data_IF_046794485842
#
_entry.id   IF_046794485842
#
_cell.length_a   1.000
_cell.length_b   1.000
_cell.length_c   1.000
_cell.angle_alpha   90.00
_cell.angle_beta   90.00
_cell.angle_gamma   90.00
#
_symmetry.space_group_name_H-M   'P 1'
#
loop_
_entity.id
_entity.type
_entity.pdbx_description
1 polymer ?
#
# COMPACT_ATOMS: atom_id res chain seq x y z
N UNK A 1 11.81 -3.82 1.28
CA UNK A 1 11.03 -4.54 0.77
C UNK A 1 9.91 -4.15 0.58
N UNK A 2 9.21 -4.07 -0.27
CA UNK A 2 8.02 -3.61 -0.46
C UNK A 2 7.29 -4.80 -0.55
N UNK A 3 5.78 -4.85 0.35
CA UNK A 3 5.03 -5.49 0.75
C UNK A 3 3.96 -6.17 0.18
N UNK A 4 4.39 -6.07 -1.65
CA UNK A 4 3.59 -6.45 -2.61
C UNK A 4 4.26 -6.32 -3.67
N UNK A 5 4.24 -7.60 -4.38
CA UNK A 5 5.69 -7.96 -5.42
C UNK A 5 5.03 -7.52 -6.79
N UNK A 6 5.80 -6.90 -7.60
CA UNK A 6 5.39 -6.32 -9.01
C UNK A 6 4.77 -7.24 -9.71
N UNK A 7 4.96 -8.26 -9.80
CA UNK A 7 4.32 -9.57 -10.41
C UNK A 7 2.96 -9.60 -10.00
N UNK A 8 2.66 -9.75 -8.72
CA UNK A 8 1.44 -9.79 -7.87
C UNK A 8 0.36 -8.18 -8.42
N UNK A 9 1.11 -7.61 -8.45
CA UNK A 9 0.49 -6.11 -8.98
C UNK A 9 0.33 -6.31 -10.69
N UNK A 10 1.06 -6.59 -10.72
CA UNK A 10 1.19 -6.60 -12.66
C UNK A 10 -0.74 -7.82 -13.04
N UNK A 11 -0.70 -9.16 -12.54
CA UNK A 11 -1.72 -9.40 -12.21
C UNK A 11 -2.91 -9.32 -11.63
N UNK A 12 -3.06 -8.40 -10.89
CA UNK A 12 -4.07 -7.34 -10.16
C UNK A 12 -4.61 -6.40 -11.35
N UNK A 13 -3.64 -5.84 -11.80
CA UNK A 13 -3.61 -5.07 -13.16
C UNK A 13 -4.39 -5.68 -14.32
N UNK A 14 -4.18 -6.75 -14.48
CA UNK A 14 -4.26 -7.45 -15.76
C UNK A 14 -2.97 -7.00 -17.03
N UNK A 15 -2.02 -6.62 -16.35
CA UNK A 15 -1.06 -5.78 -17.49
C UNK A 15 -0.23 -7.54 -18.14
N UNK A 16 0.30 -7.40 -19.19
CA UNK A 16 0.83 -8.57 -19.80
C UNK A 16 2.40 -8.45 -18.95
N UNK A 17 3.36 -9.44 -19.08
CA UNK A 17 4.71 -9.47 -18.22
C UNK A 17 5.40 -8.76 -18.83
N UNK A 18 5.48 -8.69 -20.22
CA UNK A 18 6.45 -7.85 -21.12
C UNK A 18 6.09 -6.41 -21.60
N UNK A 19 5.19 -5.73 -21.11
CA UNK A 19 4.22 -4.85 -21.19
C UNK A 19 5.67 -3.71 -20.83
N UNK A 20 6.06 -2.45 -21.28
CA UNK A 20 6.87 -1.44 -21.33
C UNK A 20 6.52 -0.54 -19.95
N UNK A 21 5.26 -1.23 -19.48
CA UNK A 21 4.56 -0.09 -17.93
C UNK A 21 4.80 -1.19 -16.40
N UNK A 22 6.37 -2.30 -17.12
CA UNK A 22 6.55 -2.46 -15.79
C UNK A 22 7.14 -2.24 -14.87
N UNK A 23 8.22 -0.77 -15.39
CA UNK A 23 9.17 -0.04 -14.68
C UNK A 23 8.67 0.29 -14.17
N UNK A 24 6.95 1.54 -14.59
CA UNK A 24 6.53 2.28 -13.78
C UNK A 24 5.02 2.01 -12.58
N UNK A 25 4.94 0.48 -12.52
CA UNK A 25 4.11 -0.33 -11.80
C UNK A 25 4.89 -0.16 -10.66
N UNK A 26 6.22 -0.21 -10.16
CA UNK A 26 6.80 -0.11 -8.94
C UNK A 26 6.05 1.09 -8.11
N UNK A 27 6.15 2.43 -9.43
CA UNK A 27 6.13 3.70 -8.91
C UNK A 27 4.76 3.69 -7.99
N UNK A 28 4.02 3.04 -8.68
CA UNK A 28 2.59 3.24 -8.39
C UNK A 28 2.18 2.24 -6.95
N UNK A 29 3.17 1.10 -6.75
CA UNK A 29 3.10 0.26 -5.39
C UNK A 29 3.54 1.05 -4.35
N UNK A 30 4.43 2.13 -4.72
CA UNK A 30 5.32 2.67 -3.59
C UNK A 30 4.02 3.94 -3.43
N UNK A 31 3.50 4.05 -4.56
CA UNK A 31 2.24 5.44 -3.98
C UNK A 31 1.19 4.84 -3.25
N UNK A 32 1.04 3.70 -3.61
CA UNK A 32 -0.28 2.96 -2.81
C UNK A 32 0.39 2.66 -1.55
N UNK A 33 1.12 2.06 -1.21
CA UNK A 33 1.77 1.70 -0.01
C UNK A 33 1.86 3.13 1.10
N UNK A 34 2.43 3.97 0.54
CA UNK A 34 2.66 5.32 1.13
C UNK A 34 1.17 6.04 1.45
N UNK A 35 0.02 5.90 0.70
CA UNK A 35 -1.30 6.46 0.86
C UNK A 35 -1.78 5.54 1.86
N UNK A 36 -1.75 4.06 1.80
CA UNK A 36 -2.17 2.87 3.12
C UNK A 36 -1.36 3.61 4.36
N UNK A 37 -0.40 3.67 4.34
CA UNK A 37 0.40 4.40 5.84
C UNK A 37 -0.06 5.16 6.10
N UNK A 38 -0.25 6.27 5.47
CA UNK A 38 -0.96 7.76 5.93
C UNK A 38 -2.26 7.41 6.53
N UNK A 39 -2.88 6.95 5.71
CA UNK A 39 -4.43 6.53 6.05
C UNK A 39 -4.58 5.91 7.15
N UNK A 40 -3.77 5.34 7.57
CA UNK A 40 -3.73 4.17 8.71
C UNK A 40 -2.96 4.72 9.93
N UNK A 41 -2.58 6.19 9.82
CA UNK A 41 -1.63 6.76 10.81
C UNK A 41 -0.43 5.68 11.50
N UNK A 42 -0.11 4.95 10.74
CA UNK A 42 0.99 3.68 11.05
C UNK A 42 1.84 3.18 10.08
N UNK A 43 3.17 2.64 10.09
CA UNK A 43 3.85 2.06 8.99
C UNK A 43 3.37 0.03 9.11
N UNK A 44 3.47 -0.11 7.78
CA UNK A 44 3.61 -1.42 7.76
C UNK A 44 5.06 -2.17 7.08
N UNK A 45 4.80 -3.28 7.61
CA UNK A 45 6.16 -4.40 6.79
C UNK A 45 5.86 -5.03 6.84
N UNK A 46 6.48 -6.13 5.47
CA UNK A 46 6.61 -7.39 4.68
C UNK A 46 6.82 -8.29 5.94
N UNK A 47 7.48 -8.50 6.50
CA UNK A 47 7.42 -9.43 7.70
C UNK A 47 8.18 -8.85 9.10
N UNK A 48 8.26 -9.48 9.86
CA UNK A 48 9.35 -9.29 11.15
C UNK A 48 10.69 -8.60 10.76
N UNK A 49 11.33 -9.44 10.31
CA UNK A 49 12.35 -8.96 9.87
C UNK A 49 12.60 -7.39 9.66
N UNK A 50 11.79 -7.16 8.29
CA UNK A 50 11.76 -5.95 8.10
C UNK A 50 11.62 -5.01 8.97
N UNK A 51 10.23 -5.33 9.91
CA UNK A 51 9.77 -4.67 11.29
C UNK A 51 11.28 -4.25 11.97
N UNK A 52 11.68 -5.19 12.27
CA UNK A 52 12.72 -4.97 13.36
C UNK A 52 13.74 -4.31 13.05
N UNK A 53 14.63 -4.39 11.68
CA UNK A 53 15.48 -3.55 10.50
C UNK A 53 15.17 -1.85 10.70
N UNK A 54 13.56 -1.54 10.73
CA UNK A 54 13.18 -0.35 10.81
C UNK A 54 13.25 0.49 12.31
N UNK A 55 12.66 -0.75 13.03
CA UNK A 55 13.15 -0.71 14.83
C UNK A 55 14.39 0.01 15.16
N UNK A 56 15.30 -0.89 14.79
CA UNK A 56 16.66 -0.32 14.64
C UNK A 56 17.12 0.45 13.96
N UNK A 57 16.52 1.05 12.47
CA UNK A 57 17.42 2.10 12.24
C UNK A 57 16.62 3.50 12.70
N UNK A 58 15.39 3.17 13.55
CA UNK A 58 14.45 4.27 13.87
C UNK A 58 13.36 4.83 12.79
N UNK A 59 13.19 3.80 11.86
CA UNK A 59 12.34 4.30 11.03
C UNK A 59 10.92 3.82 10.67
N UNK A 60 10.85 3.19 11.85
CA UNK A 60 9.65 2.27 12.02
C UNK A 60 8.27 3.16 12.22
N UNK A 61 8.90 4.24 12.48
CA UNK A 61 7.53 5.21 12.88
C UNK A 61 6.78 4.76 14.12
N UNK A 62 5.49 5.20 14.88
CA UNK A 62 4.44 5.07 15.58
C UNK A 62 3.57 3.79 15.61
N UNK A 63 3.63 2.58 16.48
CA UNK A 63 2.91 1.47 16.67
C UNK A 63 2.79 0.97 15.21
N UNK A 64 3.86 0.54 14.72
CA UNK A 64 4.19 -0.51 13.52
C UNK A 64 3.61 -1.63 13.19
N UNK A 65 3.08 -2.32 12.19
CA UNK A 65 2.81 -3.63 11.98
C UNK A 65 3.61 -4.26 10.95
N UNK A 66 3.09 -5.67 10.94
CA UNK A 66 3.53 -6.74 10.33
C UNK A 66 2.45 -6.75 9.07
N UNK A 67 2.18 -6.47 7.77
CA UNK A 67 1.09 -6.61 6.96
C UNK A 67 0.44 -7.72 7.22
N UNK A 68 -1.44 -7.43 7.18
CA UNK A 68 -1.89 -8.63 7.11
C UNK A 68 -2.41 -8.96 5.48
N UNK A 69 -3.41 -10.12 4.92
CA UNK A 69 -3.72 -9.71 4.13
C UNK A 69 -4.70 -9.17 3.65
N UNK A 70 -5.58 -8.56 4.37
CA UNK A 70 -6.21 -7.53 4.47
C UNK A 70 -5.61 -6.09 3.81
N UNK A 71 -4.49 -5.54 5.19
CA UNK A 71 -4.12 -4.42 4.21
C UNK A 71 -3.36 -4.59 2.88
N UNK A 72 -2.66 -5.94 2.45
CA UNK A 72 -2.30 -6.38 1.25
C UNK A 72 -3.61 -6.06 0.03
N UNK A 73 -4.71 -6.46 0.59
CA UNK A 73 -5.67 -6.08 -0.81
C UNK A 73 -6.31 -4.44 -0.86
N UNK A 74 -6.16 -4.08 0.43
CA UNK A 74 -6.01 -2.63 0.46
C UNK A 74 -5.51 -1.94 -0.37
N UNK A 75 -4.17 -2.55 -0.33
CA UNK A 75 -3.05 -1.61 -1.39
C UNK A 75 -3.24 -1.80 -2.87
N UNK A 76 -3.45 -3.20 -3.21
CA UNK A 76 -3.84 -3.17 -4.48
C UNK A 76 -4.90 -2.90 -5.25
N UNK A 77 -5.91 -2.54 -4.34
CA UNK A 77 -7.10 -1.21 -4.73
C UNK A 77 -6.57 -0.23 -4.92
N UNK A 78 -6.07 0.39 -3.94
CA UNK A 78 -5.68 2.21 -3.79
C UNK A 78 -4.80 2.31 -5.58
N UNK A 79 -3.22 0.89 -5.13
CA UNK A 79 -2.99 1.16 -6.55
C UNK A 79 -3.81 0.70 -8.17
N UNK A 80 -4.63 0.07 -7.89
CA UNK A 80 -5.69 0.16 -9.21
C UNK A 80 -6.37 1.19 -9.49
N UNK A 81 -6.86 1.79 -8.29
CA UNK A 81 -7.27 3.22 -8.62
C UNK A 81 -6.38 4.25 -9.30
N UNK A 82 -5.20 4.23 -8.84
CA UNK A 82 -3.89 5.21 -9.41
C UNK A 82 -3.85 4.95 -10.77
N UNK A 83 -3.61 3.52 -10.39
CA UNK A 83 -3.45 3.14 -12.23
C UNK A 83 -4.76 3.74 -13.23
N UNK A 84 -5.36 3.39 -12.90
CA UNK A 84 -6.81 3.31 -13.47
C UNK A 84 -7.17 5.11 -14.46
N UNK A 85 -6.93 6.16 -13.10
CA UNK A 85 -7.30 7.71 -12.84
C UNK A 85 -6.00 8.53 -13.17
N UNK A 86 -5.03 8.03 -14.28
CA UNK A 86 -3.92 8.78 -14.07
C UNK A 86 -4.00 10.57 -14.81
N UNK A 87 -5.23 10.99 -14.72
CA UNK A 87 -5.43 12.13 -15.60
C UNK A 87 -6.17 13.07 -14.41
N UNK A 88 -7.42 12.84 -13.66
CA UNK A 88 -8.00 13.25 -12.71
C UNK A 88 -8.74 12.14 -11.85
N UNK A 89 -7.94 12.24 -10.71
CA UNK A 89 -8.89 11.41 -9.50
C UNK A 89 -9.78 11.81 -8.70
N UNK A 90 -10.96 11.31 -9.27
CA UNK A 90 -11.87 11.35 -7.90
C UNK A 90 -11.58 11.77 -6.53
N UNK A 91 -11.78 12.41 -6.19
CA UNK A 91 -11.10 12.72 -4.87
C UNK A 91 -9.98 12.26 -4.09
N UNK A 92 -8.87 13.38 -3.36
CA UNK A 92 -7.67 12.72 -2.41
C UNK A 92 -7.71 11.93 -1.60
N UNK A 93 -7.88 10.62 -1.93
CA UNK A 93 -8.32 9.98 -0.65
C UNK A 93 -7.86 8.53 -1.20
N UNK A 94 -7.99 7.56 -0.10
CA UNK A 94 -8.27 6.00 -0.37
C UNK A 94 -9.71 5.65 -0.92
N UNK A 95 -9.92 5.09 -1.70
CA UNK A 95 -11.12 4.31 -2.09
C UNK A 95 -11.74 3.51 -1.22
N UNK A 96 -13.22 3.57 -1.21
CA UNK A 96 -14.36 3.13 -0.11
C UNK A 96 -13.89 2.11 0.39
N UNK A 97 -13.57 1.27 -1.01
CA UNK A 97 -13.28 -0.30 -1.00
C UNK A 97 -12.04 -0.54 -0.07
N UNK A 98 -10.61 0.13 -0.37
CA UNK A 98 -9.90 -0.35 0.26
C UNK A 98 -10.09 0.06 1.70
N UNK A 99 -10.75 1.36 1.90
CA UNK A 99 -11.10 1.89 3.29
C UNK A 99 -11.41 0.64 4.39
N UNK A 100 -12.71 0.09 3.77
CA UNK A 100 -13.10 -0.97 4.76
C UNK A 100 -12.06 -1.67 5.12
N UNK A 101 -11.05 -2.42 4.49
CA UNK A 101 -10.12 -3.14 4.85
C UNK A 101 -9.10 -2.72 5.93
N UNK A 102 -8.89 -1.02 5.82
CA UNK A 102 -7.61 -0.67 6.34
C UNK A 102 -8.31 -0.11 7.60
N UNK A 103 -9.82 0.66 7.81
CA UNK A 103 -10.66 0.84 9.19
C UNK A 103 -9.97 -0.05 10.21
N UNK A 104 -10.40 -1.01 10.24
CA UNK A 104 -9.79 -1.81 11.76
C UNK A 104 -8.36 -1.85 12.38
N UNK A 105 -7.46 -1.17 11.33
CA UNK A 105 -5.82 -1.12 11.73
C UNK A 105 -5.38 0.55 12.13
N UNK A 106 -6.41 1.12 12.24
CA UNK A 106 -6.19 2.85 11.21
C UNK A 106 -5.73 3.09 13.10
N UNK A 107 -4.58 3.68 13.46
CA UNK A 107 -5.01 4.24 14.93
C UNK A 107 -5.01 5.75 14.81
N UNK A 108 -5.13 6.28 15.82
CA UNK A 108 -5.41 7.91 16.23
C UNK A 108 -6.42 8.57 15.64
N UNK A 109 -7.43 7.79 15.57
CA UNK A 109 -8.82 8.18 15.15
C UNK A 109 -9.50 8.76 17.02
N UNK A 110 -9.10 10.06 17.25
CA UNK A 110 -9.24 11.29 18.34
C UNK A 110 -10.64 10.67 18.61
N UNK A 111 -11.33 10.91 19.84
CA UNK A 111 -12.20 11.07 20.65
C UNK A 111 -12.47 12.91 20.12
#
# INVERSE_FOLDING_TARGET
MSVTTTETAMFHLRVEADSPEWPLIQGYIDAAEEIAMRYLNRKFYADSNALNSAIDDGSAGENPIVITPAIQVAVLLILASLYENRGDAPSEGVPAAAARFLDPWRTGMGI
#
